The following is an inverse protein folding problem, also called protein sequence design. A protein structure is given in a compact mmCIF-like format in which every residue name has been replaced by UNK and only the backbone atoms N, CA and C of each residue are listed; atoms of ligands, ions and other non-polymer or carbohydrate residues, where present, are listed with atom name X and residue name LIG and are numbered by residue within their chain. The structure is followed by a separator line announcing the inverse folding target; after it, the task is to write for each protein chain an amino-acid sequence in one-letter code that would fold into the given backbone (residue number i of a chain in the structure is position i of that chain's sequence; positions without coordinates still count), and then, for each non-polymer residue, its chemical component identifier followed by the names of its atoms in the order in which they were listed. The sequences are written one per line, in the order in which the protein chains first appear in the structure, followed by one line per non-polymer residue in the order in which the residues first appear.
data_IF_256291940451
#
_entry.id   IF_256291940451
#
_cell.length_a   1.000
_cell.length_b   1.000
_cell.length_c   1.000
_cell.angle_alpha   90.00
_cell.angle_beta   90.00
_cell.angle_gamma   90.00
#
_symmetry.space_group_name_H-M   'P 1'
#
loop_
_entity.id
_entity.type
_entity.pdbx_description
1 polymer ?
#
# COMPACT_ATOMS: atom_id res chain seq x y z
N UNK A 1 -23.28 -48.91 23.87
CA UNK A 1 -24.96 -48.29 24.44
C UNK A 1 -25.49 -48.46 23.14
N UNK A 2 -25.91 -49.01 22.62
CA UNK A 2 -26.75 -49.10 21.16
C UNK A 2 -28.36 -48.57 21.70
N UNK A 3 -28.26 -48.11 21.11
CA UNK A 3 -29.74 -47.60 21.13
C UNK A 3 -30.88 -48.22 19.89
N UNK A 4 -31.34 -48.87 19.78
CA UNK A 4 -32.72 -49.51 19.13
C UNK A 4 -33.39 -48.69 18.77
N UNK A 5 -33.90 -47.93 18.17
CA UNK A 5 -34.41 -47.35 17.32
C UNK A 5 -35.73 -48.01 16.97
N UNK A 6 -36.99 -48.28 17.96
CA UNK A 6 -38.16 -49.35 17.93
C UNK A 6 -39.00 -48.13 17.05
N UNK A 7 -39.15 -48.60 16.17
CA UNK A 7 -40.54 -48.70 14.81
C UNK A 7 -41.56 -48.37 15.58
N UNK A 8 -42.56 -47.48 15.79
CA UNK A 8 -44.08 -47.35 16.40
C UNK A 8 -44.76 -47.22 14.99
N UNK A 9 -45.37 -48.98 15.49
CA UNK A 9 -46.39 -49.51 14.44
C UNK A 9 -48.00 -49.00 14.67
N UNK A 10 -48.12 -48.15 14.74
CA UNK A 10 -49.76 -47.68 14.56
C UNK A 10 -50.24 -48.37 13.83
N UNK A 11 -50.90 -49.38 14.88
CA UNK A 11 -52.57 -50.30 14.20
C UNK A 11 -53.61 -49.45 14.38
N UNK A 12 -54.28 -49.33 13.26
CA UNK A 12 -55.67 -48.50 12.97
C UNK A 12 -56.37 -49.56 12.83
N UNK A 13 -57.29 -50.12 13.92
CA UNK A 13 -58.37 -51.24 13.52
C UNK A 13 -59.58 -50.44 12.54
N UNK A 14 -59.24 -50.69 10.83
CA UNK A 14 -60.57 -50.57 10.07
C UNK A 14 -60.94 -52.02 9.25
N UNK A 15 -62.00 -52.19 8.86
CA UNK A 15 -62.87 -53.09 8.25
C UNK A 15 -61.44 -53.42 7.01
N UNK A 16 -60.95 -54.33 7.15
CA UNK A 16 -59.72 -55.14 5.98
C UNK A 16 -60.58 -55.39 4.81
N UNK A 17 -60.64 -53.82 3.79
CA UNK A 17 -61.39 -54.37 2.27
C UNK A 17 -59.55 -54.98 1.97
N UNK A 18 -59.58 -56.33 2.09
CA UNK A 18 -58.30 -57.01 1.06
C UNK A 18 -58.12 -56.10 -0.36
N UNK A 19 -57.51 -54.90 -0.24
CA UNK A 19 -56.56 -54.37 -1.16
C UNK A 19 -55.73 -55.32 -1.57
N UNK A 20 -55.63 -56.21 -2.60
CA UNK A 20 -54.60 -56.74 -3.51
C UNK A 20 -53.21 -55.55 -3.59
N UNK A 21 -52.65 -55.30 -2.51
CA UNK A 21 -51.30 -54.78 -3.03
C UNK A 21 -50.65 -56.05 -3.25
N UNK A 22 -49.72 -56.62 -4.48
CA UNK A 22 -49.47 -57.69 -4.78
C UNK A 22 -47.51 -57.69 -4.34
N UNK A 23 -47.39 -56.58 -3.89
CA UNK A 23 -45.76 -56.71 -3.85
C UNK A 23 -45.63 -55.39 -2.62
N UNK A 24 -44.89 -55.78 -1.27
CA UNK A 24 -44.30 -54.97 -0.28
C UNK A 24 -42.73 -54.45 -0.38
N UNK A 25 -42.82 -53.11 -0.65
CA UNK A 25 -41.37 -52.55 -1.56
C UNK A 25 -40.56 -51.53 -0.62
N UNK A 26 -39.65 -51.67 -0.35
CA UNK A 26 -38.40 -50.76 0.06
C UNK A 26 -38.30 -49.47 -0.40
N UNK A 27 -38.58 -48.18 -0.24
CA UNK A 27 -38.73 -46.97 -0.85
C UNK A 27 -37.49 -46.32 -0.16
N UNK A 28 -35.97 -45.73 -0.60
CA UNK A 28 -35.28 -45.18 -0.02
C UNK A 28 -34.96 -43.99 -0.58
N UNK A 29 -35.07 -42.66 -0.25
CA UNK A 29 -35.44 -41.40 -0.39
C UNK A 29 -34.34 -41.08 0.31
N UNK A 30 -33.12 -40.71 -0.20
CA UNK A 30 -31.87 -39.97 0.12
C UNK A 30 -31.89 -40.34 1.77
N UNK A 31 -31.51 -41.79 2.12
CA UNK A 31 -31.05 -42.79 3.42
C UNK A 31 -32.55 -42.69 4.40
N UNK A 32 -33.63 -42.14 3.71
CA UNK A 32 -35.04 -42.87 4.54
C UNK A 32 -35.95 -43.51 3.93
N UNK A 33 -35.88 -44.32 4.79
CA UNK A 33 -36.63 -45.72 4.17
C UNK A 33 -37.66 -45.74 4.39
N UNK A 34 -38.46 -46.29 3.56
CA UNK A 34 -40.07 -46.83 3.84
C UNK A 34 -40.15 -47.76 3.03
N UNK A 35 -41.11 -48.47 3.75
CA UNK A 35 -41.74 -49.83 3.63
C UNK A 35 -43.14 -49.19 3.07
N UNK A 36 -43.68 -49.55 1.51
CA UNK A 36 -44.81 -49.49 0.84
C UNK A 36 -45.91 -50.86 0.22
N UNK A 37 -46.55 -51.26 -0.20
CA UNK A 37 -47.66 -52.00 -0.40
C UNK A 37 -47.74 -50.94 -1.49
N UNK A 38 -47.70 -51.61 -3.10
CA UNK A 38 -48.02 -50.92 -4.02
C UNK A 38 -48.48 -51.94 -5.01
N UNK A 39 -49.75 -51.85 -6.24
CA UNK A 39 -49.46 -52.39 -7.49
C UNK A 39 -49.06 -51.69 -8.51
N UNK A 40 -48.01 -51.22 -8.50
CA UNK A 40 -47.59 -50.66 -9.57
C UNK A 40 -46.21 -51.86 -10.16
N UNK A 41 -46.40 -51.58 -11.57
CA UNK A 41 -45.67 -52.45 -12.44
C UNK A 41 -43.95 -52.51 -12.35
N UNK A 42 -43.86 -50.85 -12.70
CA UNK A 42 -42.44 -50.15 -12.54
C UNK A 42 -42.16 -49.36 -11.51
N UNK A 43 -40.64 -49.45 -11.57
CA UNK A 43 -40.36 -48.33 -10.46
C UNK A 43 -40.78 -46.79 -10.20
N UNK A 44 -40.92 -46.60 -11.83
CA UNK A 44 -41.29 -44.84 -12.10
C UNK A 44 -42.86 -44.55 -11.58
N UNK A 45 -43.67 -45.72 -11.83
CA UNK A 45 -45.08 -45.92 -11.49
C UNK A 45 -45.38 -45.99 -9.81
N UNK A 46 -44.24 -46.58 -9.25
CA UNK A 46 -44.46 -46.69 -7.98
C UNK A 46 -44.07 -45.32 -7.07
N UNK A 47 -43.25 -43.98 -7.60
CA UNK A 47 -42.58 -43.34 -7.41
C UNK A 47 -43.11 -42.22 -7.53
N UNK A 48 -44.12 -42.27 -8.61
CA UNK A 48 -45.14 -41.09 -9.14
C UNK A 48 -46.32 -41.60 -8.13
N UNK A 49 -46.65 -42.47 -7.84
CA UNK A 49 -48.19 -42.99 -6.53
C UNK A 49 -47.53 -42.78 -5.50
N UNK A 50 -46.51 -42.57 -5.07
CA UNK A 50 -46.04 -42.29 -3.62
C UNK A 50 -45.37 -40.56 -3.71
N UNK A 51 -45.79 -39.82 -4.73
CA UNK A 51 -45.38 -38.21 -5.15
C UNK A 51 -44.24 -38.27 -4.50
N UNK A 52 -43.13 -39.36 -4.64
CA UNK A 52 -41.68 -39.09 -4.83
C UNK A 52 -41.57 -38.41 -6.28
N UNK A 53 -40.81 -36.73 -6.01
CA UNK A 53 -40.32 -35.80 -7.22
C UNK A 53 -38.86 -36.30 -7.34
N UNK A 54 -38.75 -36.84 -8.49
CA UNK A 54 -37.06 -37.28 -9.17
C UNK A 54 -37.49 -36.20 -10.26
N UNK A 55 -36.44 -35.49 -10.32
CA UNK A 55 -35.58 -34.91 -11.13
C UNK A 55 -34.45 -35.12 -12.22
N UNK A 56 -34.43 -34.87 -13.16
CA UNK A 56 -33.80 -35.43 -14.28
C UNK A 56 -31.98 -35.96 -13.83
N UNK A 57 -32.02 -35.07 -13.11
CA UNK A 57 -30.28 -34.81 -12.25
C UNK A 57 -30.06 -36.00 -11.22
N UNK A 58 -31.32 -36.29 -10.74
CA UNK A 58 -31.20 -37.35 -9.39
C UNK A 58 -31.16 -38.95 -10.13
N UNK A 59 -30.05 -39.88 -9.36
CA UNK A 59 -30.48 -40.81 -9.30
C UNK A 59 -31.19 -41.88 -8.82
N UNK A 60 -31.80 -42.83 -9.58
CA UNK A 60 -32.68 -44.00 -9.42
C UNK A 60 -32.12 -45.35 -9.78
N UNK A 61 -32.32 -46.21 -8.88
CA UNK A 61 -31.98 -47.45 -8.72
C UNK A 61 -32.65 -48.26 -8.15
N UNK A 62 -33.56 -49.38 -8.91
CA UNK A 62 -33.23 -49.61 -9.91
C UNK A 62 -33.80 -48.53 -10.90
N UNK A 63 -33.94 -48.61 -12.64
CA UNK A 63 -34.17 -47.19 -13.38
C UNK A 63 -35.50 -47.21 -13.48
N UNK A 64 -35.82 -45.94 -13.34
CA UNK A 64 -37.65 -45.80 -13.31
C UNK A 64 -38.33 -47.07 -14.41
N UNK A 65 -37.47 -46.92 -15.43
CA UNK A 65 -38.19 -48.35 -16.64
C UNK A 65 -38.31 -50.15 -15.79
N UNK A 66 -37.72 -50.17 -15.16
CA UNK A 66 -37.90 -51.65 -14.66
C UNK A 66 -38.89 -51.88 -14.32
N UNK A 67 -39.07 -53.24 -14.03
CA UNK A 67 -39.84 -53.97 -13.05
C UNK A 67 -39.71 -53.91 -12.02
N UNK A 68 -40.89 -53.78 -11.14
CA UNK A 68 -41.01 -53.82 -9.98
C UNK A 68 -41.09 -55.52 -9.16
N UNK A 69 -40.64 -55.98 -8.59
CA UNK A 69 -40.81 -57.15 -7.55
C UNK A 69 -41.23 -57.00 -6.01
N UNK A 70 -41.71 -58.28 -5.51
CA UNK A 70 -41.99 -58.16 -4.18
C UNK A 70 -40.57 -58.35 -3.76
N UNK A 71 -40.20 -57.27 -2.34
CA UNK A 71 -39.37 -56.97 -1.50
C UNK A 71 -38.03 -56.52 -2.50
N UNK A 72 -38.69 -55.93 -3.15
CA UNK A 72 -37.30 -55.18 -3.98
C UNK A 72 -36.68 -53.46 -3.33
N UNK A 73 -36.10 -53.37 -3.37
CA UNK A 73 -35.88 -51.68 -2.94
C UNK A 73 -35.28 -50.98 -4.20
N UNK A 74 -35.55 -49.81 -3.92
CA UNK A 74 -35.87 -49.07 -4.90
C UNK A 74 -35.18 -47.39 -3.99
N UNK A 75 -34.24 -46.82 -4.64
CA UNK A 75 -33.37 -46.43 -3.80
C UNK A 75 -33.19 -45.02 -4.70
N UNK A 76 -33.72 -44.05 -4.32
CA UNK A 76 -33.76 -42.60 -4.83
C UNK A 76 -32.43 -41.82 -4.30
N UNK A 77 -31.08 -41.23 -4.59
CA UNK A 77 -30.74 -40.31 -4.60
C UNK A 77 -30.56 -39.18 -5.35
N UNK A 78 -30.98 -37.53 -4.69
CA UNK A 78 -31.16 -36.73 -5.16
C UNK A 78 -29.89 -35.62 -5.69
N UNK A 79 -29.73 -35.32 -6.73
CA UNK A 79 -28.46 -34.59 -7.04
C UNK A 79 -29.07 -33.24 -5.57
N UNK A 80 -27.51 -32.83 -5.14
CA UNK A 80 -27.46 -31.96 -4.31
C UNK A 80 -25.95 -31.08 -4.87
N UNK A 81 -26.55 -29.76 -4.89
CA UNK A 81 -25.35 -28.38 -5.15
C UNK A 81 -24.32 -28.90 -3.70
N UNK A 82 -23.18 -28.67 -3.91
CA UNK A 82 -22.17 -28.44 -2.81
C UNK A 82 -21.32 -27.58 -3.60
N UNK A 83 -21.16 -26.71 -2.12
CA UNK A 83 -19.93 -25.26 -2.40
C UNK A 83 -18.58 -25.98 -1.33
N UNK A 84 -17.69 -26.70 -1.96
CA UNK A 84 -16.48 -27.32 -1.26
C UNK A 84 -15.34 -26.20 -1.35
N UNK A 85 -14.92 -26.40 -0.04
CA UNK A 85 -14.09 -25.63 0.36
C UNK A 85 -12.96 -26.28 0.73
N UNK A 86 -11.81 -26.57 0.40
CA UNK A 86 -10.97 -27.55 0.98
C UNK A 86 -9.41 -26.73 0.93
N UNK A 87 -9.05 -26.30 2.31
CA UNK A 87 -7.82 -25.73 2.59
C UNK A 87 -8.41 -24.32 1.91
N UNK A 88 -9.19 -23.69 1.82
CA UNK A 88 -9.42 -22.49 1.39
C UNK A 88 -9.34 -22.08 -0.89
N UNK A 89 -9.23 -23.58 -1.28
CA UNK A 89 -9.81 -23.57 -2.66
C UNK A 89 -11.36 -24.02 -2.81
N UNK A 90 -11.92 -23.63 -3.43
CA UNK A 90 -13.54 -23.58 -3.23
C UNK A 90 -13.84 -23.73 -5.28
N UNK A 91 -14.97 -24.98 -4.70
CA UNK A 91 -15.25 -25.63 -5.87
C UNK A 91 -16.45 -25.58 -6.00
N UNK A 92 -17.39 -25.81 -6.71
CA UNK A 92 -18.59 -26.01 -7.11
C UNK A 92 -18.79 -27.35 -7.28
N UNK A 93 -19.41 -28.20 -6.52
CA UNK A 93 -20.05 -29.77 -7.13
C UNK A 93 -21.09 -30.26 -7.16
N UNK A 94 -21.91 -31.45 -7.76
CA UNK A 94 -22.87 -31.95 -7.75
C UNK A 94 -22.24 -33.19 -7.13
N UNK A 95 -23.63 -33.98 -6.23
CA UNK A 95 -23.39 -35.13 -5.48
C UNK A 95 -25.05 -35.28 -5.06
N UNK A 96 -24.51 -36.87 -5.20
CA UNK A 96 -25.75 -37.39 -4.76
C UNK A 96 -25.61 -38.29 -3.67
N UNK A 97 -24.85 -37.86 -2.74
CA UNK A 97 -24.19 -38.78 -1.55
C UNK A 97 -25.40 -37.98 -0.16
N UNK A 98 -25.57 -38.56 0.00
CA UNK A 98 -26.72 -38.90 2.08
C UNK A 98 -26.28 -37.90 2.95
N UNK A 99 -25.24 -37.63 3.14
CA UNK A 99 -23.88 -36.82 4.37
C UNK A 99 -22.85 -36.33 3.72
N UNK A 100 -22.20 -35.67 4.14
CA UNK A 100 -21.09 -34.96 4.13
C UNK A 100 -19.56 -35.98 4.00
N UNK A 101 -19.70 -36.90 4.64
CA UNK A 101 -18.70 -37.75 4.66
C UNK A 101 -18.86 -38.60 3.01
N UNK A 102 -20.17 -38.78 2.88
CA UNK A 102 -20.42 -39.84 1.56
C UNK A 102 -19.33 -38.79 0.23
N UNK A 103 -20.26 -37.50 0.17
CA UNK A 103 -19.76 -36.50 -0.14
C UNK A 103 -18.37 -36.20 -0.36
N UNK A 104 -17.71 -36.45 0.50
CA UNK A 104 -16.18 -36.33 0.53
C UNK A 104 -15.83 -37.32 0.20
N UNK A 105 -16.22 -38.52 0.56
CA UNK A 105 -15.47 -39.82 -0.55
C UNK A 105 -15.47 -40.02 -1.90
N UNK A 106 -17.36 -39.72 -2.45
CA UNK A 106 -17.39 -39.94 -3.37
C UNK A 106 -16.30 -38.55 -4.64
N UNK A 107 -16.28 -37.87 -3.63
CA UNK A 107 -15.32 -36.18 -4.57
C UNK A 107 -13.82 -36.84 -4.15
N UNK A 108 -13.47 -37.61 -3.67
CA UNK A 108 -11.67 -38.21 -2.95
C UNK A 108 -10.97 -37.44 -3.00
N UNK A 109 -11.76 -36.68 -1.83
CA UNK A 109 -11.55 -35.49 -0.46
C UNK A 109 -11.17 -36.23 0.51
N UNK A 110 -10.00 -36.34 1.42
CA UNK A 110 -9.13 -37.01 2.21
C UNK A 110 -8.80 -35.89 3.34
N UNK A 111 -9.80 -35.67 4.31
CA UNK A 111 -9.53 -34.71 5.28
C UNK A 111 -8.14 -35.35 6.00
N UNK A 112 -7.11 -35.19 6.91
CA UNK A 112 -6.16 -34.85 7.86
C UNK A 112 -6.65 -34.97 9.13
N UNK A 113 -5.80 -36.11 9.67
CA UNK A 113 -6.42 -35.78 11.14
C UNK A 113 -5.99 -34.55 11.94
N UNK A 114 -7.07 -33.81 12.92
CA UNK A 114 -6.93 -33.04 13.50
C UNK A 114 -7.69 -31.82 12.01
N UNK A 115 -8.33 -32.27 11.02
CA UNK A 115 -9.00 -31.42 10.29
C UNK A 115 -10.70 -30.78 10.83
N UNK A 116 -10.53 -29.42 10.48
CA UNK A 116 -11.87 -28.80 10.91
C UNK A 116 -13.13 -29.08 9.88
N UNK A 117 -14.29 -29.15 10.06
CA UNK A 117 -15.31 -29.16 9.39
C UNK A 117 -16.43 -27.87 9.74
N UNK A 118 -16.97 -27.24 8.68
CA UNK A 118 -18.43 -26.22 8.91
C UNK A 118 -19.43 -27.45 9.07
N UNK A 119 -19.58 -28.60 8.62
CA UNK A 119 -21.04 -29.29 8.82
C UNK A 119 -20.37 -30.31 9.54
N UNK A 120 -21.24 -31.21 10.24
CA UNK A 120 -20.67 -32.90 10.28
C UNK A 120 -20.14 -33.24 9.56
N UNK A 121 -19.43 -34.78 9.32
CA UNK A 121 -18.97 -35.59 8.73
C UNK A 121 -20.46 -36.30 8.14
N UNK A 122 -21.42 -36.64 9.08
CA UNK A 122 -22.35 -37.54 9.56
C UNK A 122 -24.22 -36.68 9.59
N UNK A 123 -23.67 -35.02 8.87
CA UNK A 123 -24.90 -34.40 8.62
C UNK A 123 -25.22 -34.65 7.50
N UNK A 124 -26.29 -34.54 7.12
CA UNK A 124 -27.48 -35.02 5.95
C UNK A 124 -27.53 -33.36 5.27
N UNK A 125 -26.75 -33.71 3.58
CA UNK A 125 -27.04 -32.56 3.04
C UNK A 125 -28.51 -32.24 2.30
N UNK A 126 -28.05 -31.07 2.27
CA UNK A 126 -30.03 -30.63 1.97
C UNK A 126 -29.80 -30.52 0.11
N UNK A 127 -31.38 -30.61 0.06
CA UNK A 127 -31.10 -30.00 -1.56
C UNK A 127 -31.34 -28.84 -1.80
N UNK A 128 -31.56 -28.23 -1.28
CA UNK A 128 -31.36 -26.16 -1.39
C UNK A 128 -29.98 -25.76 -1.29
N UNK A 129 -29.03 -27.07 -1.44
CA UNK A 129 -27.71 -26.22 -1.56
C UNK A 129 -26.90 -26.37 -0.27
N UNK A 130 -26.08 -26.81 -0.22
CA UNK A 130 -24.38 -26.69 1.28
C UNK A 130 -23.46 -26.09 1.03
N UNK A 131 -22.53 -25.35 2.46
CA UNK A 131 -21.41 -25.11 2.31
C UNK A 131 -20.54 -26.20 2.85
N UNK A 132 -19.89 -26.53 2.43
CA UNK A 132 -18.75 -27.82 2.85
C UNK A 132 -17.29 -27.50 3.31
N UNK A 133 -17.11 -26.92 4.44
CA UNK A 133 -15.36 -26.72 4.80
C UNK A 133 -14.69 -27.54 5.12
N UNK A 134 -13.45 -28.05 5.00
CA UNK A 134 -12.55 -29.08 5.14
C UNK A 134 -11.25 -28.02 5.13
N UNK A 135 -11.01 -28.20 6.33
CA UNK A 135 -9.67 -27.47 7.27
C UNK A 135 -8.90 -28.26 7.50
N UNK A 136 -8.04 -28.22 7.03
CA UNK A 136 -7.00 -29.12 7.42
C UNK A 136 -5.53 -28.51 8.07
N UNK A 137 -4.61 -29.45 9.21
CA UNK A 137 -3.74 -28.90 9.69
C UNK A 137 -3.18 -28.61 8.37
N UNK A 138 -2.20 -27.02 8.51
CA UNK A 138 -1.55 -26.84 7.81
C UNK A 138 -1.12 -25.15 8.06
N UNK A 139 0.36 -25.05 7.30
CA UNK A 139 1.64 -24.28 8.13
C UNK A 139 1.35 -22.49 7.68
N UNK A 140 0.82 -21.29 8.64
CA UNK A 140 0.52 -20.38 8.21
C UNK A 140 1.35 -19.15 9.02
N UNK A 141 2.11 -18.04 8.58
CA UNK A 141 2.78 -17.05 8.95
C UNK A 141 1.99 -16.22 9.46
N UNK A 142 1.31 -15.33 11.06
CA UNK A 142 0.79 -14.40 11.47
C UNK A 142 1.74 -13.35 11.86
N UNK A 143 1.78 -12.24 11.10
CA UNK A 143 2.84 -10.85 11.23
C UNK A 143 1.48 -10.16 12.42
N UNK A 144 1.61 -9.63 13.65
CA UNK A 144 0.95 -8.90 14.81
C UNK A 144 1.91 -8.42 15.78
N UNK A 145 1.76 -7.13 16.03
CA UNK A 145 2.18 -6.93 17.05
C UNK A 145 3.82 -6.52 16.75
N UNK A 146 4.44 -6.69 15.94
CA UNK A 146 5.82 -6.56 15.36
C UNK A 146 5.88 -8.09 15.65
N UNK A 147 5.52 -9.09 16.06
CA UNK A 147 6.07 -10.21 15.77
C UNK A 147 5.13 -11.08 14.67
N UNK A 148 6.30 -12.08 14.67
CA UNK A 148 6.11 -13.02 13.36
C UNK A 148 6.01 -14.36 13.44
N UNK A 149 5.67 -15.12 13.22
CA UNK A 149 5.18 -16.48 14.08
C UNK A 149 4.48 -17.15 13.20
N UNK A 150 5.24 -18.66 12.96
CA UNK A 150 4.70 -19.69 11.74
C UNK A 150 3.93 -20.83 12.90
N UNK A 151 2.84 -20.43 12.56
CA UNK A 151 1.68 -21.57 13.36
C UNK A 151 1.11 -22.55 12.33
N UNK A 152 0.91 -24.22 12.83
CA UNK A 152 0.41 -25.46 12.24
C UNK A 152 -1.04 -24.94 12.71
N UNK A 153 -2.39 -24.49 11.93
CA UNK A 153 -3.44 -24.44 12.32
C UNK A 153 -4.60 -25.20 11.34
N UNK A 154 -5.68 -25.73 12.20
CA UNK A 154 -6.52 -26.41 10.90
C UNK A 154 -7.66 -24.61 11.04
N UNK A 155 -7.66 -23.83 11.45
CA UNK A 155 -8.52 -22.70 11.54
C UNK A 155 -9.34 -22.73 10.32
N UNK A 156 -10.54 -22.31 9.63
CA UNK A 156 -10.83 -22.60 8.39
C UNK A 156 -10.73 -21.06 7.44
N UNK A 157 -10.94 -19.80 8.54
CA UNK A 157 -10.72 -18.39 8.55
C UNK A 157 -9.83 -17.42 9.37
N UNK A 158 -9.42 -16.26 8.59
CA UNK A 158 -7.94 -15.72 9.26
C UNK A 158 -9.02 -15.39 10.60
N UNK A 159 -10.61 -14.88 10.59
CA UNK A 159 -10.95 -14.92 11.98
C UNK A 159 -10.77 -15.89 12.79
N UNK A 160 -11.02 -16.89 12.46
CA UNK A 160 -11.04 -18.56 13.30
C UNK A 160 -9.60 -18.50 13.98
N UNK A 161 -8.80 -18.27 13.22
CA UNK A 161 -7.18 -18.42 13.67
C UNK A 161 -6.92 -17.16 14.38
N UNK A 162 -7.26 -15.76 14.54
CA UNK A 162 -7.08 -14.71 15.62
C UNK A 162 -7.56 -14.98 16.70
N UNK A 163 -9.00 -15.34 16.71
CA UNK A 163 -9.69 -15.63 18.32
C UNK A 163 -9.08 -16.55 18.68
N UNK A 164 -8.66 -18.01 18.02
CA UNK A 164 -7.89 -19.23 18.65
C UNK A 164 -6.59 -18.78 19.19
N UNK A 165 -5.48 -17.85 18.94
CA UNK A 165 -4.14 -17.05 19.45
C UNK A 165 -4.86 -15.59 20.25
N UNK A 166 -5.93 -15.50 20.56
CA UNK A 166 -6.03 -14.39 21.89
C UNK A 166 -5.99 -13.25 20.63
N UNK A 167 -6.18 -13.07 19.59
CA UNK A 167 -5.29 -11.94 19.10
C UNK A 167 -7.08 -10.74 18.34
N UNK A 168 -7.24 -10.03 19.82
CA UNK A 168 -8.34 -8.78 19.77
C UNK A 168 -8.20 -8.17 18.60
N UNK A 169 -8.93 -8.07 17.64
CA UNK A 169 -9.47 -6.97 16.35
C UNK A 169 -10.08 -6.17 16.64
N UNK A 170 -8.78 -4.74 16.86
CA UNK A 170 -9.71 -3.29 16.99
C UNK A 170 -10.74 -3.11 15.44
N UNK A 171 -11.74 -2.27 15.63
CA UNK A 171 -12.83 -1.50 14.51
C UNK A 171 -11.47 -0.90 13.47
N UNK A 172 -10.14 0.03 13.94
CA UNK A 172 -9.50 0.45 12.85
C UNK A 172 -8.85 -0.28 12.56
N UNK A 173 -8.21 -2.00 12.90
CA UNK A 173 -6.93 -2.20 12.82
C UNK A 173 -7.13 -2.85 11.08
N UNK A 174 -6.39 -2.69 10.52
CA UNK A 174 -6.02 -3.72 9.15
C UNK A 174 -5.85 -5.13 9.09
N UNK A 175 -6.50 -5.47 8.53
CA UNK A 175 -6.36 -7.24 8.33
C UNK A 175 -5.84 -7.56 6.83
N UNK A 176 -4.88 -8.18 6.67
CA UNK A 176 -4.77 -8.76 5.01
C UNK A 176 -3.71 -10.31 5.37
N UNK A 177 -4.56 -11.47 4.95
CA UNK A 177 -6.12 -11.06 3.88
C UNK A 177 -7.24 -10.86 4.86
N UNK A 178 -8.38 -10.24 4.63
CA UNK A 178 -9.48 -9.84 5.57
C UNK A 178 -10.13 -11.35 6.23
N UNK A 179 -11.10 -10.84 7.37
CA UNK A 179 -11.48 -11.83 8.52
C UNK A 179 -11.83 -12.64 8.11
N UNK A 180 -12.74 -12.58 6.53
CA UNK A 180 -13.86 -14.01 6.37
C UNK A 180 -12.83 -14.52 5.36
N UNK A 181 -11.92 -14.22 5.05
CA UNK A 181 -10.61 -14.86 4.10
C UNK A 181 -10.45 -16.82 4.18
N UNK A 182 -10.76 -17.35 3.57
CA UNK A 182 -10.18 -18.96 4.12
C UNK A 182 -8.77 -18.79 3.90
N UNK A 183 -7.99 -19.80 4.78
CA UNK A 183 -7.28 -19.96 4.93
C UNK A 183 -6.10 -20.89 4.31
N UNK A 184 -5.42 -20.82 3.27
CA UNK A 184 -4.64 -21.44 2.88
C UNK A 184 -3.11 -21.87 3.30
N UNK A 185 -2.25 -23.11 2.52
CA UNK A 185 -1.20 -23.12 3.41
C UNK A 185 -0.31 -22.59 2.78
N UNK A 186 0.88 -21.90 4.08
CA UNK A 186 2.04 -21.66 3.78
C UNK A 186 1.49 -20.34 3.61
N UNK A 187 0.08 -19.35 4.10
CA UNK A 187 -0.09 -18.07 3.84
C UNK A 187 0.11 -17.11 4.97
N UNK A 188 0.32 -16.15 3.98
CA UNK A 188 1.00 -14.86 5.31
C UNK A 188 -0.23 -13.79 5.67
N UNK A 189 -0.34 -13.79 6.98
CA UNK A 189 -1.24 -12.83 7.26
C UNK A 189 -0.32 -11.48 8.33
N UNK A 190 -1.46 -10.62 7.98
CA UNK A 190 -0.64 -9.34 9.09
C UNK A 190 -1.95 -8.74 9.00
N UNK A 191 -1.83 -8.27 10.47
CA UNK A 191 -2.22 -7.54 10.89
C UNK A 191 -1.88 -6.05 11.43
N UNK A 192 -2.20 -5.25 11.24
CA UNK A 192 -1.52 -3.70 11.15
C UNK A 192 -2.34 -2.90 12.02
N UNK A 193 -1.68 -2.49 13.65
CA UNK A 193 -2.76 -1.67 14.10
C UNK A 193 -2.82 -0.33 13.95
N UNK A 194 -4.46 0.19 13.82
CA UNK A 194 -4.75 1.62 13.26
C UNK A 194 -4.87 2.16 14.64
N UNK A 195 -4.60 3.39 15.13
CA UNK A 195 -4.66 4.41 16.42
C UNK A 195 -4.70 5.38 15.70
N UNK A 196 -5.55 5.88 16.04
CA UNK A 196 -6.35 7.89 15.89
C UNK A 196 -5.64 8.15 17.05
N UNK A 197 -5.12 9.52 17.03
CA UNK A 197 -4.91 10.28 18.23
C UNK A 197 -4.87 12.07 17.62
N UNK A 198 -5.71 12.25 18.43
CA UNK A 198 -6.10 14.04 17.84
C UNK A 198 -5.09 15.01 19.04
N UNK A 199 -4.60 15.92 18.36
CA UNK A 199 -3.48 17.15 19.40
C UNK A 199 -4.40 18.00 18.61
N UNK A 200 -3.78 19.14 19.83
CA UNK A 200 -3.56 20.53 18.94
C UNK A 200 -1.86 20.74 19.24
N UNK A 201 -1.61 21.72 18.02
CA UNK A 201 -0.52 22.36 17.69
C UNK A 201 -0.30 23.37 17.37
N UNK A 202 0.76 24.44 17.61
CA UNK A 202 1.01 25.65 17.55
C UNK A 202 1.58 25.55 15.73
N UNK A 203 1.31 26.64 14.67
CA UNK A 203 1.67 26.39 13.43
C UNK A 203 2.23 27.67 12.59
N UNK A 204 2.99 27.98 12.62
CA UNK A 204 3.50 29.31 12.58
C UNK A 204 3.10 29.66 11.24
N UNK A 205 2.75 30.92 10.51
CA UNK A 205 1.40 31.53 9.36
C UNK A 205 2.60 32.24 8.84
N UNK A 206 4.00 32.01 7.67
CA UNK A 206 4.35 32.85 7.22
C UNK A 206 3.96 34.09 6.76
N UNK A 207 4.18 35.64 6.79
CA UNK A 207 4.24 36.60 6.68
C UNK A 207 4.33 36.75 5.22
N UNK A 208 3.21 38.23 4.38
CA UNK A 208 3.65 38.00 3.35
C UNK A 208 4.58 39.79 3.36
N UNK A 209 5.55 39.57 2.03
CA UNK A 209 6.12 40.86 1.72
C UNK A 209 5.63 41.73 0.72
N UNK A 210 5.51 42.49 0.90
CA UNK A 210 5.10 43.50 -0.51
C UNK A 210 6.09 44.39 -0.37
N UNK A 211 5.99 44.80 -2.14
CA UNK A 211 7.31 46.15 -2.86
C UNK A 211 6.55 46.65 -2.52
N UNK A 212 7.26 48.03 -2.78
CA UNK A 212 6.76 49.17 -3.87
C UNK A 212 8.20 49.80 -4.00
N UNK A 213 8.08 50.61 -4.82
CA UNK A 213 8.65 51.37 -6.15
C UNK A 213 9.19 52.70 -5.35
N UNK A 214 10.54 52.64 -5.12
CA UNK A 214 11.02 53.90 -4.73
C UNK A 214 12.08 54.77 -5.65
N UNK A 215 11.95 55.82 -6.11
CA UNK A 215 12.75 56.81 -6.87
C UNK A 215 13.92 57.19 -6.53
N UNK A 216 13.96 57.57 -5.59
CA UNK A 216 14.96 58.07 -4.12
C UNK A 216 16.21 57.24 -3.71
N UNK A 217 15.34 55.76 -3.87
CA UNK A 217 16.87 54.81 -3.44
C UNK A 217 17.05 53.97 -5.05
N UNK A 218 18.42 53.96 -5.34
CA UNK A 218 19.03 53.36 -6.36
C UNK A 218 18.89 52.04 -6.62
N UNK A 219 18.64 51.64 -7.95
CA UNK A 219 18.21 50.25 -8.28
C UNK A 219 19.12 48.94 -7.68
N UNK A 220 18.52 48.21 -6.75
CA UNK A 220 18.71 47.28 -6.25
C UNK A 220 19.53 47.34 -4.58
N UNK A 221 18.70 48.01 -4.68
CA UNK A 221 19.15 48.71 -2.81
C UNK A 221 17.68 48.34 -2.36
N UNK A 222 17.47 48.34 -1.06
CA UNK A 222 16.14 47.78 -0.60
C UNK A 222 16.04 48.73 0.89
N UNK A 223 14.94 49.53 1.37
CA UNK A 223 14.41 49.81 2.76
C UNK A 223 13.79 49.01 3.09
N UNK A 224 13.80 48.73 4.40
CA UNK A 224 12.55 48.38 5.29
C UNK A 224 11.33 48.82 5.74
N UNK A 225 10.38 49.46 5.31
CA UNK A 225 9.56 50.49 5.90
C UNK A 225 8.33 50.02 7.11
N UNK A 226 8.45 48.44 7.11
CA UNK A 226 7.66 47.66 7.77
C UNK A 226 7.87 46.31 7.75
N UNK A 227 8.59 46.04 9.46
CA UNK A 227 8.99 44.41 9.48
C UNK A 227 7.21 43.94 9.74
N UNK A 228 7.96 42.52 8.41
CA UNK A 228 6.44 41.47 8.53
C UNK A 228 6.63 40.83 10.07
N UNK A 229 6.03 40.39 10.08
CA UNK A 229 5.87 39.66 11.62
C UNK A 229 4.86 38.43 11.10
N UNK A 230 5.39 37.02 11.50
CA UNK A 230 4.42 35.79 11.45
C UNK A 230 3.39 35.44 12.12
N UNK A 231 2.32 35.16 11.83
CA UNK A 231 1.34 34.86 12.13
C UNK A 231 1.46 33.17 13.02
N UNK A 232 0.11 33.40 13.69
CA UNK A 232 0.60 31.84 14.72
C UNK A 232 -1.24 31.09 14.73
N UNK A 233 -1.08 30.23 14.42
CA UNK A 233 -2.23 28.87 14.69
C UNK A 233 -2.34 28.38 15.18
N UNK A 234 -3.74 27.93 15.94
CA UNK A 234 -3.75 26.58 16.68
C UNK A 234 -4.74 25.53 16.03
N UNK A 235 -4.06 24.60 15.44
CA UNK A 235 -4.40 23.46 14.64
C UNK A 235 -4.36 22.29 15.68
N UNK A 236 -6.05 21.63 15.96
CA UNK A 236 -6.34 20.50 16.04
C UNK A 236 -6.19 19.72 14.48
N UNK A 237 -4.96 18.38 15.03
CA UNK A 237 -4.69 17.63 14.36
C UNK A 237 -4.85 16.34 14.62
N UNK A 238 -5.36 15.55 13.48
CA UNK A 238 -5.33 13.94 13.88
C UNK A 238 -3.95 12.95 13.48
N UNK A 239 -3.48 12.13 13.71
CA UNK A 239 -2.42 11.69 13.80
C UNK A 239 -3.38 10.48 13.64
N UNK A 240 -2.86 9.72 12.47
CA UNK A 240 -3.14 8.04 12.27
C UNK A 240 -1.89 7.58 12.27
N UNK A 241 -1.88 6.33 13.49
CA UNK A 241 -0.40 5.72 13.75
C UNK A 241 -0.80 4.53 13.11
N UNK A 242 -0.09 3.40 12.31
CA UNK A 242 -0.31 2.46 11.93
C UNK A 242 1.03 1.24 12.49
N UNK A 243 0.89 0.35 13.42
CA UNK A 243 1.86 -0.05 14.15
C UNK A 243 2.74 0.79 14.82
N UNK A 244 1.79 1.72 15.69
CA UNK A 244 2.85 2.59 16.89
C UNK A 244 3.92 3.75 15.95
N UNK A 245 3.88 4.10 14.31
CA UNK A 245 4.62 4.71 13.35
C UNK A 245 3.03 5.67 12.28
N UNK A 246 3.96 7.24 12.64
CA UNK A 246 2.92 7.58 12.20
C UNK A 246 2.44 7.58 10.60
N UNK A 247 2.12 7.38 9.94
CA UNK A 247 1.13 7.07 8.43
C UNK A 247 0.66 7.93 8.04
N UNK A 248 -0.03 9.09 8.51
CA UNK A 248 -1.02 10.35 8.20
C UNK A 248 -1.02 11.17 9.10
N UNK A 249 -1.09 12.74 8.81
CA UNK A 249 -1.34 13.47 9.56
C UNK A 249 -2.27 14.82 9.22
N UNK A 250 -3.54 14.54 9.49
CA UNK A 250 -4.58 15.64 8.98
C UNK A 250 -4.65 16.81 9.97
N UNK A 251 -4.47 17.77 9.22
CA UNK A 251 -5.22 18.77 9.99
C UNK A 251 -6.79 18.76 10.05
N UNK A 252 -7.63 19.14 11.03
CA UNK A 252 -8.96 18.49 11.11
C UNK A 252 -9.73 20.53 11.24
N UNK A 253 -8.58 21.18 11.83
CA UNK A 253 -9.52 22.35 12.21
C UNK A 253 -8.12 23.53 12.37
N UNK A 254 -8.52 24.44 12.06
CA UNK A 254 -7.40 25.67 11.85
C UNK A 254 -7.82 27.39 12.81
N UNK A 255 -7.44 27.59 13.70
CA UNK A 255 -7.67 28.91 14.17
C UNK A 255 -6.83 30.10 14.52
N UNK A 256 -6.74 30.83 13.94
CA UNK A 256 -5.92 32.10 14.24
C UNK A 256 -5.95 32.41 15.67
N UNK A 257 -4.52 32.29 16.52
CA UNK A 257 -4.29 32.80 17.51
C UNK A 257 -3.92 34.41 17.24
N UNK A 258 -2.52 34.31 16.10
CA UNK A 258 -2.23 35.91 15.76
C UNK A 258 -1.88 36.20 14.27
N UNK A 259 -2.68 36.85 13.67
CA UNK A 259 -2.59 36.68 12.32
C UNK A 259 -1.32 37.42 12.20
N UNK A 260 -0.50 37.18 10.53
CA UNK A 260 0.39 37.62 10.12
C UNK A 260 0.58 39.07 10.17
N UNK A 261 1.39 39.88 9.75
CA UNK A 261 1.44 41.34 9.85
C UNK A 261 2.40 41.41 8.47
N UNK A 262 1.87 41.81 7.16
CA UNK A 262 2.42 41.85 6.04
C UNK A 262 3.72 42.77 5.93
N UNK A 263 5.15 42.30 5.71
CA UNK A 263 5.80 43.55 5.53
C UNK A 263 6.01 44.24 4.65
N UNK A 264 6.93 45.38 4.59
CA UNK A 264 6.51 46.24 2.83
C UNK A 264 7.98 46.70 3.24
N UNK A 265 8.84 46.45 1.69
CA UNK A 265 9.96 47.00 1.49
C UNK A 265 9.83 48.05 0.51
N UNK A 266 10.34 48.85 0.28
CA UNK A 266 10.68 49.60 -0.76
C UNK A 266 11.81 49.02 -2.08
N UNK A 267 12.04 49.60 -3.31
CA UNK A 267 12.91 48.88 -4.52
C UNK A 267 13.05 50.18 -4.47
N UNK A 268 14.58 50.46 -4.75
CA UNK A 268 14.87 51.50 -5.78
C UNK A 268 14.99 51.33 -7.37
N UNK A 269 14.06 52.25 -7.58
CA UNK A 269 13.99 52.49 -9.39
C UNK A 269 15.06 53.30 -9.86
N UNK A 270 15.78 54.34 -9.21
CA UNK A 270 16.75 55.12 -9.75
C UNK A 270 18.16 54.14 -10.26
N UNK A 271 18.22 54.89 -11.52
CA UNK A 271 19.60 54.33 -11.81
C UNK A 271 21.00 54.62 -11.63
N UNK A 272 21.57 53.68 -10.73
CA UNK A 272 22.67 53.88 -10.32
C UNK A 272 23.60 54.67 -11.46
N UNK A 273 24.41 55.85 -11.11
CA UNK A 273 25.16 56.71 -12.05
C UNK A 273 26.17 55.30 -12.50
N UNK A 274 25.92 55.44 -13.52
CA UNK A 274 27.49 54.61 -14.38
C UNK A 274 28.47 54.98 -14.04
N UNK A 275 29.43 53.56 -13.45
CA UNK A 275 30.69 53.85 -13.25
C UNK A 275 31.53 54.89 -13.92
N UNK A 276 32.03 56.02 -13.46
CA UNK A 276 32.67 57.13 -14.29
C UNK A 276 33.91 56.40 -14.23
N UNK A 277 33.76 56.28 -16.40
CA UNK A 277 34.48 55.93 -17.02
C UNK A 277 36.27 56.47 -16.34
N UNK A 278 36.85 55.31 -15.70
CA UNK A 278 38.13 55.78 -15.36
C UNK A 278 38.64 56.48 -16.14
N UNK A 279 39.22 57.55 -16.07
CA UNK A 279 40.08 58.47 -16.75
C UNK A 279 41.16 57.93 -17.43
N UNK A 280 41.03 57.62 -18.87
CA UNK A 280 42.34 57.30 -19.62
C UNK A 280 43.40 57.63 -19.30
N UNK A 281 43.71 58.62 -18.52
CA UNK A 281 45.29 59.05 -18.25
C UNK A 281 45.37 58.42 -17.00
N UNK A 282 44.69 57.40 -16.45
CA UNK A 282 45.81 56.46 -15.53
C UNK A 282 47.01 55.54 -16.21
N UNK A 283 48.25 56.44 -15.69
CA UNK A 283 49.54 55.19 -15.69
C UNK A 283 49.72 54.59 -16.48
N UNK A 284 49.33 54.27 -17.81
CA UNK A 284 49.49 53.06 -18.74
C UNK A 284 51.33 52.70 -18.73
N UNK A 285 52.12 54.21 -18.98
CA UNK A 285 53.25 54.24 -18.89
C UNK A 285 53.81 52.93 -18.13
N UNK A 286 53.91 52.71 -17.05
CA UNK A 286 54.79 51.99 -15.97
C UNK A 286 54.08 50.11 -16.67
N UNK A 287 52.97 50.13 -15.93
CA UNK A 287 51.91 48.61 -16.25
C UNK A 287 51.68 48.40 -17.39
N UNK A 288 51.63 49.27 -18.43
CA UNK A 288 51.69 49.15 -19.85
C UNK A 288 53.32 47.85 -20.15
N UNK A 289 54.21 49.07 -19.77
CA UNK A 289 55.59 48.28 -20.28
C UNK A 289 55.94 46.70 -19.49
N UNK A 290 55.46 46.73 -18.25
CA UNK A 290 55.40 45.55 -17.35
C UNK A 290 54.56 44.47 -18.71
N UNK A 291 52.88 44.89 -18.38
CA UNK A 291 52.06 43.97 -19.47
C UNK A 291 52.64 43.09 -20.57
N UNK A 292 53.32 45.06 -21.49
CA UNK A 292 53.64 43.97 -22.36
C UNK A 292 54.81 42.92 -22.57
N UNK A 293 55.83 42.98 -21.37
CA UNK A 293 56.57 42.02 -21.13
C UNK A 293 56.39 40.94 -20.61
N UNK A 294 55.61 40.73 -19.68
CA UNK A 294 54.49 39.30 -19.21
C UNK A 294 53.78 38.57 -20.38
N UNK A 295 53.08 39.50 -21.36
CA UNK A 295 51.95 38.68 -21.81
C UNK A 295 51.52 39.43 -23.33
N UNK A 296 53.02 40.18 -23.89
CA UNK A 296 52.36 40.67 -24.97
C UNK A 296 51.24 41.87 -24.94
N UNK A 297 50.95 42.26 -23.63
CA UNK A 297 50.22 43.12 -23.37
C UNK A 297 48.80 42.95 -23.98
N UNK A 298 48.44 42.16 -24.04
CA UNK A 298 47.58 40.73 -24.02
C UNK A 298 46.46 40.74 -22.10
N UNK A 299 45.66 42.15 -22.14
CA UNK A 299 45.11 42.05 -21.04
C UNK A 299 44.19 40.66 -20.48
N UNK A 300 43.81 40.27 -22.04
CA UNK A 300 42.79 38.75 -21.50
C UNK A 300 43.53 37.17 -21.91
N UNK A 301 44.56 37.55 -21.66
CA UNK A 301 45.06 36.32 -22.22
C UNK A 301 45.38 35.36 -20.65
N UNK A 302 44.58 34.31 -21.22
CA UNK A 302 45.01 32.53 -20.41
C UNK A 302 45.59 31.81 -21.08
N UNK A 303 46.56 31.38 -21.25
CA UNK A 303 47.25 30.28 -21.53
C UNK A 303 47.25 28.74 -21.27
N UNK A 304 46.88 28.57 -20.26
CA UNK A 304 46.29 27.66 -19.39
C UNK A 304 47.92 27.23 -18.42
N UNK A 305 48.63 28.21 -18.60
CA UNK A 305 49.67 28.33 -17.71
C UNK A 305 49.64 28.77 -16.05
N UNK A 306 48.50 28.83 -15.68
CA UNK A 306 48.41 29.20 -14.55
C UNK A 306 48.37 30.75 -13.73
N UNK A 307 48.81 31.38 -14.85
CA UNK A 307 49.28 32.86 -14.91
C UNK A 307 48.13 33.61 -15.41
N UNK A 308 47.60 34.75 -15.13
CA UNK A 308 46.00 35.60 -16.04
C UNK A 308 46.33 36.66 -16.17
N UNK A 309 45.83 37.18 -17.61
CA UNK A 309 45.73 38.92 -17.56
C UNK A 309 46.77 39.23 -18.05
N UNK A 310 46.94 40.48 -18.29
CA UNK A 310 48.07 41.29 -19.00
C UNK A 310 49.07 41.71 -17.74
N UNK A 311 48.98 41.48 -16.70
CA UNK A 311 49.88 41.70 -15.78
C UNK A 311 50.36 39.90 -15.21
N UNK A 312 49.61 39.19 -16.10
CA UNK A 312 50.15 37.73 -15.33
C UNK A 312 50.30 37.06 -13.94
N UNK A 313 49.08 37.35 -13.38
CA UNK A 313 48.74 37.16 -11.95
C UNK A 313 48.55 35.84 -11.35
N UNK A 314 49.18 35.28 -11.02
CA UNK A 314 48.62 33.57 -10.44
C UNK A 314 47.08 34.04 -9.67
N UNK A 315 46.11 32.81 -9.86
CA UNK A 315 44.99 33.90 -8.84
C UNK A 315 45.03 33.38 -7.61
N UNK A 316 45.73 33.02 -6.70
CA UNK A 316 46.59 33.04 -5.41
C UNK A 316 46.60 34.37 -5.35
N UNK A 317 47.53 34.63 -5.69
CA UNK A 317 47.89 36.12 -5.77
C UNK A 317 46.91 36.96 -5.99
N UNK A 318 46.19 37.31 -6.87
CA UNK A 318 45.16 37.91 -7.42
C UNK A 318 44.10 37.92 -6.12
N UNK A 319 43.85 36.96 -5.55
CA UNK A 319 42.54 36.90 -4.47
C UNK A 319 43.04 37.58 -3.10
N UNK A 320 44.65 37.19 -3.08
CA UNK A 320 45.19 37.81 -1.74
C UNK A 320 45.21 39.20 -2.13
N UNK A 321 45.34 39.64 -2.72
CA UNK A 321 44.67 41.21 -2.66
C UNK A 321 43.43 41.64 -3.20
N UNK A 322 42.18 40.87 -2.85
CA UNK A 322 40.55 41.17 -3.01
C UNK A 322 40.30 41.47 -4.50
N UNK A 323 41.28 40.46 -5.36
CA UNK A 323 40.72 40.78 -6.74
C UNK A 323 39.63 39.75 -7.20
N UNK A 324 38.54 40.14 -7.68
CA UNK A 324 37.43 39.51 -8.21
C UNK A 324 37.54 38.56 -9.43
N UNK A 325 36.88 37.00 -9.33
CA UNK A 325 36.91 36.41 -10.66
C UNK A 325 38.04 35.81 -11.09
N UNK A 326 38.20 35.79 -12.15
CA UNK A 326 39.58 35.47 -12.67
C UNK A 326 40.52 36.75 -13.73
N UNK A 327 41.79 37.06 -13.21
CA UNK A 327 42.23 38.57 -13.76
C UNK A 327 41.83 38.82 -15.29
N UNK A 328 42.15 37.92 -16.35
CA UNK A 328 41.99 37.30 -17.72
C UNK A 328 40.29 37.69 -17.87
N UNK A 329 39.20 38.15 -16.62
CA UNK A 329 38.02 38.50 -17.39
C UNK A 329 37.55 39.71 -17.08
N UNK A 330 38.74 40.42 -15.98
CA UNK A 330 38.68 42.14 -15.12
C UNK A 330 39.09 42.72 -16.79
N UNK A 331 38.69 44.01 -16.46
CA UNK A 331 39.54 45.26 -17.28
C UNK A 331 40.46 45.57 -17.36
N UNK A 332 41.70 46.41 -17.84
CA UNK A 332 42.76 46.58 -17.37
C UNK A 332 43.17 47.78 -16.39
N UNK A 333 41.93 48.14 -16.33
CA UNK A 333 42.05 49.33 -15.12
C UNK A 333 41.65 48.41 -13.94
N UNK A 334 41.25 48.11 -13.86
CA UNK A 334 40.86 46.48 -12.85
C UNK A 334 41.86 45.74 -12.42
N UNK A 335 42.51 45.15 -13.19
CA UNK A 335 43.69 44.46 -13.23
C UNK A 335 44.96 45.60 -12.85
N UNK A 336 45.29 46.36 -12.95
CA UNK A 336 46.12 47.85 -12.61
C UNK A 336 45.75 48.24 -11.37
N UNK A 337 44.63 48.53 -10.51
CA UNK A 337 44.10 48.51 -9.17
C UNK A 337 44.99 47.66 -8.49
N UNK A 338 44.68 46.05 -8.40
CA UNK A 338 44.85 45.25 -8.27
C UNK A 338 46.71 44.71 -7.99
N UNK A 339 47.15 45.07 -9.17
CA UNK A 339 48.67 45.23 -8.93
C UNK A 339 49.27 46.38 -8.20
N UNK A 340 48.86 47.54 -8.34
CA UNK A 340 49.01 48.46 -7.50
C UNK A 340 49.27 48.41 -5.87
N UNK A 341 47.91 47.54 -5.52
CA UNK A 341 48.06 47.34 -4.21
C UNK A 341 49.02 45.81 -3.97
N UNK A 342 49.41 45.03 -4.41
CA UNK A 342 50.37 44.22 -4.85
C UNK A 342 51.85 44.99 -4.62
N UNK A 343 52.06 45.58 -5.62
CA UNK A 343 52.97 46.40 -5.62
C UNK A 343 53.74 46.98 -4.09
N UNK A 344 52.13 48.19 -3.76
CA UNK A 344 52.58 48.76 -2.48
C UNK A 344 52.71 47.14 -1.35
N UNK A 345 52.10 46.39 -1.37
CA UNK A 345 52.95 45.43 -0.39
C UNK A 345 53.47 45.00 -0.34
N UNK A 346 53.99 44.11 -1.69
CA UNK A 346 55.66 43.32 -1.79
C UNK A 346 56.25 44.06 -2.78
N UNK A 347 56.22 45.15 -3.45
CA UNK A 347 57.43 45.78 -4.13
C UNK A 347 57.14 45.23 -5.07
N UNK A 348 58.29 45.95 -6.74
CA UNK A 348 58.37 45.60 -7.95
C UNK A 348 58.54 43.74 -8.11
N UNK A 349 59.29 43.38 -7.19
CA UNK A 349 59.46 41.59 -7.38
C UNK A 349 58.68 40.62 -7.97
N UNK A 350 57.53 41.22 -7.32
CA UNK A 350 56.11 40.52 -7.95
C UNK A 350 56.24 40.09 -9.71
N UNK A 351 57.09 41.16 -10.19
CA UNK A 351 56.38 41.05 -11.57
C UNK A 351 58.02 41.18 -12.15
N UNK A 352 58.62 39.37 -12.83
CA UNK A 352 60.14 39.56 -13.67
C UNK A 352 60.36 40.25 -14.46
N UNK A 353 58.91 40.72 -15.30
CA UNK A 353 59.33 42.00 -16.53
C UNK A 353 59.54 43.51 -15.60
N UNK A 354 59.36 43.84 -14.32
CA UNK A 354 59.74 45.27 -13.92
C UNK A 354 61.04 45.47 -14.04
N UNK A 355 62.03 44.41 -13.77
CA UNK A 355 63.63 45.02 -13.64
C UNK A 355 64.06 44.97 -15.11
N UNK A 356 63.51 43.63 -16.21
CA UNK A 356 63.92 44.43 -17.71
C UNK A 356 62.99 44.86 -18.06
N UNK A 357 62.48 46.03 -17.58
CA UNK A 357 62.06 47.64 -18.16
C UNK A 357 62.00 48.62 -17.53
N UNK A 358 63.20 48.21 -16.75
CA UNK A 358 63.98 49.90 -15.88
C UNK A 358 62.98 50.08 -14.70
N UNK A 359 62.14 48.87 -13.99
CA UNK A 359 61.28 49.84 -12.71
C UNK A 359 61.89 48.60 -11.50
N UNK A 360 62.43 49.16 -10.72
CA UNK A 360 62.80 48.81 -9.45
C UNK A 360 62.25 49.50 -8.45
#
# INVERSE_FOLDING_TARGET
MGALATGLVVAVGGVVQASTYDQLVSVDVDGVVTQVRTESDSVGELLAEKNVDVAATDRVSPAPVSDLDDGDVVKVRRAKAVTLVVDGKISQKTVHDVDVAGALESLNVQPKEGAVFTMAPDERLSRDGNSVVVSNPKPVTLKVDGEKKTLTTAAPTVQSLLEQHGVEVGKLDEIKPGLGSYLKPRQALRVVRIKKVTRTEKIEVDHKVTYSSDPSLFKGDTEVVKEGRDGLDRAKVELILADGKLRERRVISRSSVRPPVTGVVKRGTKAKPAPKTPDSSIDGGVWDRIAKCESGGNWSINTGNGYYGGLQFSLATWRSVGGPGYPHEQSKATQIKFAKILQARSGWGQWSCASKVGIH
#
